data_IF_219180041782
#
_entry.id   IF_219180041782
#
_cell.length_a   1.000
_cell.length_b   1.000
_cell.length_c   1.000
_cell.angle_alpha   90.00
_cell.angle_beta   90.00
_cell.angle_gamma   90.00
#
_symmetry.space_group_name_H-M   'P 1'
#
loop_
_entity.id
_entity.type
_entity.pdbx_description
1 polymer ?
#
# COMPACT_ATOMS: atom_id res chain seq x y z
N UNK A 1 -2.23 -10.49 23.75
CA UNK A 1 -1.78 -11.56 22.42
C UNK A 1 -1.29 -10.03 21.28
N UNK A 2 -0.95 -10.83 19.88
CA UNK A 2 -0.76 -10.24 19.03
C UNK A 2 -2.46 -9.05 18.45
N UNK A 3 -2.07 -8.00 17.51
CA UNK A 3 -3.12 -7.33 17.23
C UNK A 3 -3.79 -8.42 16.07
N UNK A 4 -4.98 -9.13 15.51
CA UNK A 4 -5.23 -9.67 14.60
C UNK A 4 -4.69 -8.78 12.86
N UNK A 5 -4.68 -7.19 13.09
CA UNK A 5 -4.63 -6.54 11.95
C UNK A 5 -3.89 -5.18 12.20
N UNK A 6 -2.60 -4.90 11.23
CA UNK A 6 -2.18 -3.31 11.50
C UNK A 6 -2.50 -2.99 10.28
N UNK A 7 -2.80 -1.83 10.33
CA UNK A 7 -2.98 -1.17 9.66
C UNK A 7 -1.45 0.29 9.38
N UNK A 8 -0.89 0.16 7.59
CA UNK A 8 0.57 0.71 7.33
C UNK A 8 0.14 2.00 7.08
N UNK A 9 0.69 3.26 7.21
CA UNK A 9 0.35 4.37 6.62
C UNK A 9 1.43 5.27 6.25
N UNK A 10 2.21 4.85 5.19
CA UNK A 10 3.33 5.87 4.67
C UNK A 10 3.08 7.71 4.65
N UNK A 11 3.50 8.04 5.06
CA UNK A 11 3.16 9.69 4.77
C UNK A 11 4.14 10.30 4.42
N UNK A 12 4.30 11.47 4.13
CA UNK A 12 5.24 12.45 3.85
C UNK A 12 4.42 13.73 3.23
N UNK A 13 4.90 14.63 4.05
CA UNK A 13 4.15 16.00 4.22
C UNK A 13 2.53 16.03 4.07
N UNK A 14 2.20 15.42 4.82
CA UNK A 14 0.44 14.57 4.47
C UNK A 14 -0.59 15.55 5.34
N UNK A 15 0.20 16.16 6.41
CA UNK A 15 -0.86 16.85 7.99
C UNK A 15 -2.05 16.80 7.76
N UNK A 16 -2.72 17.14 7.10
CA UNK A 16 -3.90 17.68 7.10
C UNK A 16 -4.72 16.19 6.45
N UNK A 17 -4.58 15.30 5.81
CA UNK A 17 -5.10 14.50 5.28
C UNK A 17 -4.72 13.20 5.81
N UNK A 18 -3.59 13.25 6.83
CA UNK A 18 -3.11 11.77 7.75
C UNK A 18 -3.93 12.22 9.16
N UNK A 19 -3.97 13.54 9.69
CA UNK A 19 -5.21 13.43 10.68
C UNK A 19 -6.37 13.42 10.70
N UNK A 20 -7.17 13.49 9.43
CA UNK A 20 -8.28 13.16 8.81
C UNK A 20 -8.85 11.85 8.87
N UNK A 21 -7.82 10.88 8.05
CA UNK A 21 -7.23 9.55 7.78
C UNK A 21 -6.94 8.62 9.25
N UNK A 22 -6.47 9.11 10.06
CA UNK A 22 -5.99 8.70 11.63
C UNK A 22 -7.35 8.57 12.06
N UNK A 23 -8.02 9.97 12.28
CA UNK A 23 -9.40 9.80 12.68
C UNK A 23 -10.48 8.78 12.39
N UNK A 24 -10.66 8.83 10.71
CA UNK A 24 -11.37 8.11 10.37
C UNK A 24 -11.41 6.49 10.38
N UNK A 25 -10.05 6.06 10.39
CA UNK A 25 -9.79 4.40 11.09
C UNK A 25 -10.35 4.53 12.78
N UNK A 26 -9.82 5.17 13.56
CA UNK A 26 -10.04 5.19 14.37
C UNK A 26 -11.97 4.90 14.68
N UNK A 27 -12.88 5.78 14.22
CA UNK A 27 -14.03 6.08 14.41
C UNK A 27 -14.78 5.02 13.83
N UNK A 28 -14.03 4.29 12.68
CA UNK A 28 -14.16 2.71 12.07
C UNK A 28 -14.02 1.88 12.94
N UNK A 29 -13.42 1.81 13.17
CA UNK A 29 -12.38 0.55 14.32
C UNK A 29 -13.36 0.41 15.76
N UNK A 30 -13.66 1.46 15.80
CA UNK A 30 -14.41 1.83 17.21
C UNK A 30 -15.90 1.19 17.42
N UNK A 31 -16.47 0.96 16.48
CA UNK A 31 -17.28 0.20 15.87
C UNK A 31 -17.48 -1.29 16.01
N UNK A 32 -16.32 -1.82 15.94
CA UNK A 32 -15.52 -3.10 15.39
C UNK A 32 -15.40 -4.27 16.68
N UNK A 33 -15.78 -5.09 16.76
CA UNK A 33 -15.30 -5.94 17.74
C UNK A 33 -13.96 -5.87 18.23
N UNK A 34 -13.65 -5.80 19.57
CA UNK A 34 -12.59 -5.32 20.07
C UNK A 34 -12.09 -3.74 19.88
N UNK A 35 -12.62 -2.90 19.37
CA UNK A 35 -12.35 -1.79 19.21
C UNK A 35 -10.93 -1.32 18.28
N UNK A 36 -10.61 0.10 18.43
CA UNK A 36 -9.45 0.54 17.97
C UNK A 36 -8.20 -0.47 18.68
N UNK A 37 -8.12 -0.75 20.03
CA UNK A 37 -7.38 -1.46 21.01
C UNK A 37 -7.29 -2.93 20.27
N UNK A 38 -7.75 -3.25 19.11
CA UNK A 38 -7.73 -4.26 18.49
C UNK A 38 -6.87 -4.62 17.01
N UNK A 39 -6.90 -3.00 16.99
CA UNK A 39 -5.82 -2.82 15.68
C UNK A 39 -4.80 -2.12 15.91
N UNK A 40 -3.45 -2.40 15.60
CA UNK A 40 -2.35 -2.03 15.67
C UNK A 40 -2.30 -0.84 14.23
N UNK A 41 -2.37 0.43 14.49
CA UNK A 41 -1.63 1.48 13.35
C UNK A 41 -0.62 1.96 13.33
N UNK A 42 0.21 1.93 12.04
CA UNK A 42 1.62 2.37 12.07
C UNK A 42 1.91 3.74 11.13
N UNK A 43 1.70 4.63 11.49
CA UNK A 43 2.18 5.55 10.56
C UNK A 43 4.10 5.54 10.23
N UNK A 44 4.46 5.43 9.22
CA UNK A 44 5.64 5.92 8.52
C UNK A 44 5.59 6.92 8.09
N UNK A 45 6.44 8.09 8.60
CA UNK A 45 7.14 9.11 8.48
C UNK A 45 7.84 9.40 7.71
N UNK A 46 8.07 9.68 6.66
CA UNK A 46 9.71 9.49 5.64
C UNK A 46 9.96 11.31 5.65
N UNK A 47 10.12 11.44 6.75
CA UNK A 47 10.86 12.71 6.49
C UNK A 47 10.48 13.62 6.59
N UNK A 48 8.64 14.00 6.97
CA UNK A 48 8.09 15.18 6.82
C UNK A 48 8.48 16.48 7.24
N UNK A 49 8.42 17.70 6.44
CA UNK A 49 9.49 18.79 6.55
C UNK A 49 8.22 20.08 7.23
N UNK A 50 6.92 19.95 6.82
CA UNK A 50 6.07 20.83 7.07
C UNK A 50 5.53 21.02 8.40
N UNK A 51 5.13 22.30 8.91
CA UNK A 51 4.72 21.90 10.19
C UNK A 51 3.24 21.36 10.92
N UNK A 52 2.30 21.66 9.51
CA UNK A 52 1.08 20.09 9.61
C UNK A 52 1.32 18.88 9.52
N UNK A 53 2.27 18.36 8.86
CA UNK A 53 2.68 17.07 8.87
C UNK A 53 3.35 16.86 10.54
N UNK A 54 4.20 17.69 10.79
CA UNK A 54 4.78 17.68 12.24
C UNK A 54 3.38 17.29 13.34
N UNK A 55 2.66 18.65 13.27
CA UNK A 55 1.88 18.37 14.70
C UNK A 55 0.41 17.48 14.42
N UNK A 56 0.28 16.72 12.90
CA UNK A 56 -0.31 15.83 12.61
C UNK A 56 0.21 14.24 13.46
N UNK A 57 1.71 14.11 13.27
CA UNK A 57 2.28 13.03 13.67
C UNK A 57 2.25 13.16 14.99
N UNK A 58 2.47 14.53 15.92
CA UNK A 58 2.77 14.73 17.42
C UNK A 58 1.61 14.06 18.03
N UNK A 59 0.42 14.62 17.33
CA UNK A 59 -1.25 13.81 18.01
C UNK A 59 -1.20 12.65 17.73
N UNK A 60 -0.57 11.70 16.62
CA UNK A 60 -0.92 10.56 16.28
C UNK A 60 0.24 9.69 17.80
N UNK A 61 1.42 10.47 17.69
CA UNK A 61 2.08 9.98 19.04
C UNK A 61 1.63 10.11 20.50
N UNK A 62 0.96 11.05 20.29
CA UNK A 62 0.02 10.74 21.52
C UNK A 62 -0.83 9.82 22.03
N UNK A 63 -1.85 8.77 20.51
CA UNK A 63 -2.46 7.76 20.57
C UNK A 63 -1.60 6.41 20.74
N UNK A 64 -2.49 5.87 22.02
CA UNK A 64 -1.70 5.04 22.43
C UNK A 64 -1.57 3.53 21.40
N UNK A 65 -2.83 3.86 20.30
CA UNK A 65 -3.06 2.74 19.29
C UNK A 65 -2.13 3.00 18.09
N UNK A 66 -1.56 3.79 17.99
CA UNK A 66 -0.87 4.19 16.55
C UNK A 66 0.99 4.29 17.25
N UNK A 67 1.51 3.32 16.32
CA UNK A 67 2.98 3.63 16.20
C UNK A 67 3.58 4.74 15.44
N UNK A 68 3.98 5.21 15.73
CA UNK A 68 5.00 6.25 14.78
C UNK A 68 6.52 5.79 14.60
N UNK A 69 6.94 5.63 12.82
CA UNK A 69 8.01 4.96 12.63
C UNK A 69 8.65 6.22 11.94
N UNK A 70 9.68 6.57 12.10
CA UNK A 70 10.73 7.60 10.87
C UNK A 70 11.37 7.26 10.10
N UNK A 71 11.51 7.70 9.34
CA UNK A 71 12.68 7.42 8.34
C UNK A 71 13.96 7.88 8.38
N UNK A 72 13.70 9.85 9.04
CA UNK A 72 14.64 10.37 9.16
C UNK A 72 14.99 11.14 7.94
N UNK A 73 14.56 10.71 6.75
CA UNK A 73 14.93 11.42 5.34
C UNK A 73 13.73 11.03 4.57
N UNK A 74 13.65 12.14 3.54
CA UNK A 74 12.66 11.33 2.54
C UNK A 74 12.91 9.93 1.42
N UNK A 75 13.12 8.88 1.71
CA UNK A 75 13.17 7.34 1.12
C UNK A 75 12.24 6.82 0.10
N UNK A 76 11.10 7.62 0.26
CA UNK A 76 10.35 7.56 -0.78
C UNK A 76 9.00 6.26 -0.62
N UNK A 77 8.09 6.41 -0.56
CA UNK A 77 6.56 5.50 -0.65
C UNK A 77 7.06 4.03 -0.62
N UNK A 78 7.75 3.99 -1.34
CA UNK A 78 7.93 2.32 -1.42
C UNK A 78 8.92 1.88 -0.14
N UNK A 79 9.29 2.45 0.29
CA UNK A 79 10.48 2.42 1.44
C UNK A 79 9.83 2.06 2.57
N UNK A 80 8.77 3.21 2.91
CA UNK A 80 7.74 3.88 3.86
C UNK A 80 7.04 2.53 4.28
N UNK A 81 6.26 2.32 3.12
CA UNK A 81 5.91 0.83 3.00
C UNK A 81 6.33 -0.12 3.28
N UNK A 82 8.02 -0.62 2.71
CA UNK A 82 8.49 -2.05 3.89
C UNK A 82 8.24 -1.78 4.74
N UNK A 83 8.86 -0.27 5.37
CA UNK A 83 9.71 -0.63 6.40
C UNK A 83 8.19 -0.86 7.64
N UNK A 84 6.89 -0.75 7.39
CA UNK A 84 5.73 -0.22 7.74
C UNK A 84 5.49 -2.00 7.70
N UNK A 85 5.22 -2.61 6.91
CA UNK A 85 5.01 -4.15 6.93
C UNK A 85 5.51 -4.94 7.67
N UNK A 86 7.32 -4.50 7.42
CA UNK A 86 8.29 -5.64 8.04
C UNK A 86 8.05 -4.95 9.98
N UNK A 87 7.63 -4.09 10.31
CA UNK A 87 7.28 -3.34 11.29
C UNK A 87 6.17 -4.07 12.16
N UNK A 88 4.89 -4.63 11.18
CA UNK A 88 4.01 -4.72 11.74
C UNK A 88 3.78 -5.99 12.84
N UNK A 89 2.50 -6.12 13.58
CA UNK A 89 2.75 -7.09 14.54
C UNK A 89 1.52 -8.13 14.32
N UNK A 90 0.20 -7.62 13.48
CA UNK A 90 -0.86 -8.21 13.00
C UNK A 90 -1.21 -8.93 12.32
N UNK A 91 -1.81 -10.33 12.38
CA UNK A 91 -1.91 -11.37 11.53
C UNK A 91 -1.83 -10.83 10.27
N UNK A 92 -2.51 -10.36 10.03
CA UNK A 92 -2.75 -9.60 8.36
C UNK A 92 -2.16 -8.30 8.46
N UNK A 93 -1.20 -7.74 7.26
CA UNK A 93 -1.45 -6.24 7.77
C UNK A 93 -1.35 -5.78 6.60
N UNK A 94 -2.34 -4.42 6.61
CA UNK A 94 -2.92 -3.70 5.60
C UNK A 94 -2.07 -2.37 4.96
N UNK A 95 -1.80 -2.73 4.19
CA UNK A 95 -1.15 -1.00 3.85
C UNK A 95 -2.42 -0.13 3.13
N UNK A 96 -2.46 1.55 3.35
CA UNK A 96 -3.16 2.32 2.40
C UNK A 96 -2.51 3.97 2.69
N UNK A 97 -2.96 4.44 1.91
CA UNK A 97 -2.81 5.84 1.72
C UNK A 97 -3.26 6.71 2.90
N UNK A 98 -2.47 7.98 3.50
CA UNK A 98 -2.75 8.87 4.15
C UNK A 98 -4.31 9.52 4.16
N UNK A 99 -4.26 9.61 2.30
CA UNK A 99 -6.06 10.35 2.04
C UNK A 99 -7.19 9.64 2.27
N UNK A 100 -6.80 8.43 2.14
CA UNK A 100 -8.15 7.55 2.15
C UNK A 100 -8.95 7.41 0.94
N UNK A 101 -8.03 7.35 -0.48
CA UNK A 101 -8.68 7.49 -1.58
C UNK A 101 -9.79 6.11 -1.30
N UNK A 102 -9.41 5.27 -0.76
CA UNK A 102 -10.12 3.96 -0.75
C UNK A 102 -10.40 3.77 0.62
N UNK A 103 -11.75 4.42 1.04
CA UNK A 103 -12.52 4.40 2.19
C UNK A 103 -11.57 2.57 3.33
N UNK A 104 -11.64 3.10 4.28
CA UNK A 104 -11.30 2.29 5.14
C UNK A 104 -12.11 0.56 5.33
N UNK A 105 -13.17 1.27 5.36
CA UNK A 105 -14.52 0.18 5.50
C UNK A 105 -14.40 -0.85 4.13
N UNK A 106 -13.72 -0.42 3.10
CA UNK A 106 -13.08 -1.76 2.09
C UNK A 106 -12.21 -2.54 2.62
N UNK A 107 -11.72 -2.27 3.35
CA UNK A 107 -10.74 -3.65 3.95
C UNK A 107 -11.30 -4.86 4.51
N UNK A 108 -12.81 -4.53 4.73
CA UNK A 108 -13.20 -6.23 5.16
C UNK A 108 -13.47 -6.73 3.74
N UNK A 109 -13.34 -6.40 2.36
CA UNK A 109 -13.44 -6.78 1.19
C UNK A 109 -12.10 -7.84 0.91
N UNK A 110 -11.04 -6.99 1.22
CA UNK A 110 -9.65 -7.55 1.57
C UNK A 110 -9.11 -8.68 2.68
N UNK A 111 -9.91 -8.37 3.57
CA UNK A 111 -10.32 -9.68 4.90
C UNK A 111 -10.93 -10.25 4.64
N UNK A 112 -12.12 -10.42 4.21
CA UNK A 112 -12.49 -11.57 3.41
C UNK A 112 -11.94 -12.34 2.28
N UNK A 113 -11.21 -11.48 1.50
CA UNK A 113 -10.18 -12.62 0.20
C UNK A 113 -9.09 -13.63 1.52
N UNK A 114 -8.45 -12.55 1.99
CA UNK A 114 -7.49 -13.48 3.13
C UNK A 114 -8.37 -14.54 3.45
N UNK A 115 -9.51 -14.38 4.80
CA UNK A 115 -10.00 -15.73 5.22
C UNK A 115 -10.84 -16.59 3.96
N UNK A 116 -10.89 -16.43 3.17
CA UNK A 116 -10.96 -17.36 1.96
C UNK A 116 -9.88 -17.94 1.59
N UNK A 117 -8.63 -17.80 2.13
CA UNK A 117 -7.38 -18.73 1.99
C UNK A 117 -6.13 -17.70 1.06
N UNK A 118 -6.73 -16.26 0.39
CA UNK A 118 -5.63 -15.99 -0.26
C UNK A 118 -4.50 -15.34 1.05
N UNK A 119 -3.54 -15.18 0.45
CA UNK A 119 -2.47 -15.02 1.45
C UNK A 119 -2.05 -13.37 1.15
N UNK A 120 -2.53 -12.82 0.03
CA UNK A 120 -2.93 -11.33 -0.57
C UNK A 120 -4.11 -10.81 -1.22
N UNK A 121 -4.25 -10.11 -0.92
CA UNK A 121 -5.11 -9.07 -1.47
C UNK A 121 -5.19 -7.92 -2.28
N UNK A 122 -5.62 -7.32 -3.25
CA UNK A 122 -5.39 -6.35 -3.30
C UNK A 122 -6.71 -5.42 -4.21
N UNK A 123 -6.58 -3.99 -3.63
CA UNK A 123 -7.50 -3.45 -3.79
C UNK A 123 -7.49 -2.92 -5.47
N UNK A 124 -8.87 -3.01 -6.42
CA UNK A 124 -8.70 -3.09 -7.82
C UNK A 124 -9.51 -1.70 -8.05
N UNK A 125 -9.46 -0.63 -8.89
CA UNK A 125 -10.03 0.33 -9.58
C UNK A 125 -10.50 -0.33 -10.65
N UNK A 126 -10.18 -1.36 -11.24
CA UNK A 126 -10.58 -1.34 -12.68
C UNK A 126 -11.14 -2.62 -12.84
N UNK A 127 -11.84 -3.65 -11.71
CA UNK A 127 -13.15 -4.39 -12.02
C UNK A 127 -14.00 -4.20 -11.90
N UNK A 128 -14.20 -2.94 -11.40
CA UNK A 128 -15.42 -2.64 -11.24
C UNK A 128 -15.66 -0.84 -10.87
N UNK A 129 -15.70 -0.33 -12.86
CA UNK A 129 -15.79 1.37 -12.45
C UNK A 129 -16.66 1.94 -12.04
N UNK A 130 -17.90 1.36 -11.88
CA UNK A 130 -19.18 2.23 -10.58
C UNK A 130 -18.67 2.25 -9.33
N UNK A 131 -17.46 1.94 -8.75
CA UNK A 131 -17.28 2.07 -7.61
C UNK A 131 -15.99 3.26 -7.69
N UNK A 132 -16.06 3.83 -8.73
CA UNK A 132 -14.81 5.13 -8.81
C UNK A 132 -15.93 6.13 -8.64
N UNK A 133 -15.59 7.29 -7.12
CA UNK A 133 -15.86 8.38 -7.02
C UNK A 133 -15.24 9.54 -7.64
N UNK A 134 -15.87 10.40 -8.13
CA UNK A 134 -14.75 12.05 -8.86
C UNK A 134 -13.76 11.33 -9.94
N UNK A 135 -14.48 12.31 -11.22
CA UNK A 135 -13.98 12.31 -12.54
C UNK A 135 -12.21 12.60 -12.29
N UNK A 136 -11.91 11.58 -12.95
CA UNK A 136 -10.01 11.60 -12.94
C UNK A 136 -10.25 12.29 -14.70
N UNK A 137 -9.01 13.05 -15.18
CA UNK A 137 -8.76 12.94 -16.45
C UNK A 137 -8.85 12.10 -17.18
N UNK A 138 -9.39 11.72 -18.75
CA UNK A 138 -9.20 10.46 -19.55
C UNK A 138 -8.14 10.71 -19.81
N UNK A 139 -6.91 11.56 -19.64
CA UNK A 139 -5.85 11.27 -20.02
C UNK A 139 -4.97 10.42 -19.09
N UNK A 140 -4.93 11.14 -17.98
CA UNK A 140 -4.97 9.92 -16.53
C UNK A 140 -5.20 8.66 -16.16
N UNK A 141 -6.73 8.20 -17.09
CA UNK A 141 -6.84 6.89 -17.29
C UNK A 141 -6.02 6.12 -17.76
N UNK A 142 -6.41 6.87 -19.56
CA UNK A 142 -5.38 5.84 -20.70
C UNK A 142 -3.98 5.87 -20.24
N UNK A 143 -3.06 6.46 -19.20
CA UNK A 143 -1.82 7.01 -18.80
C UNK A 143 -1.95 5.30 -18.14
N UNK A 144 -2.88 4.99 -17.08
CA UNK A 144 -2.76 4.36 -16.02
C UNK A 144 -2.87 2.75 -17.11
N UNK A 145 -4.18 2.43 -17.94
CA UNK A 145 -4.66 1.33 -18.70
C UNK A 145 -2.62 0.84 -19.25
N UNK A 146 -2.52 1.94 -19.93
CA UNK A 146 -1.28 2.27 -20.86
C UNK A 146 -0.13 1.19 -19.98
N UNK A 147 0.36 2.00 -18.76
CA UNK A 147 1.34 1.80 -17.79
C UNK A 147 1.22 -0.04 -17.52
N UNK A 148 -0.48 -0.54 -16.91
CA UNK A 148 -0.32 -1.59 -16.39
C UNK A 148 -0.26 -2.69 -17.50
N UNK A 149 -0.62 -2.08 -19.00
CA UNK A 149 0.08 -2.79 -19.93
C UNK A 149 1.06 -3.28 -20.20
N UNK A 150 2.12 -1.91 -19.63
CA UNK A 150 3.58 -2.40 -19.34
C UNK A 150 4.07 -3.37 -18.35
N UNK A 151 2.88 -3.48 -17.37
CA UNK A 151 3.87 -4.00 -16.09
C UNK A 151 2.97 -5.44 -16.48
N UNK A 152 1.97 -5.66 -17.16
CA UNK A 152 1.75 -7.31 -17.65
C UNK A 152 2.82 -7.44 -18.20
N UNK A 153 3.07 -6.82 -19.29
CA UNK A 153 4.01 -7.87 -20.33
C UNK A 153 5.44 -7.90 -19.59
N UNK A 154 6.13 -7.00 -18.74
CA UNK A 154 7.49 -7.10 -18.48
C UNK A 154 7.65 -8.01 -16.74
N UNK A 155 6.39 -7.96 -16.39
CA UNK A 155 6.18 -9.24 -14.90
C UNK A 155 5.25 -10.14 -15.20
N UNK A 156 4.61 -10.22 -16.09
CA UNK A 156 3.92 -11.35 -16.48
C UNK A 156 2.61 -11.28 -14.91
N UNK A 157 2.42 -10.39 -14.46
CA UNK A 157 0.96 -10.19 -13.49
C UNK A 157 0.38 -10.09 -14.06
N UNK A 158 -1.07 -10.96 -13.85
CA UNK A 158 -2.49 -11.09 -14.40
C UNK A 158 -3.30 -9.89 -14.43
N UNK A 159 -3.02 -9.25 -13.27
CA UNK A 159 -4.19 -8.55 -12.50
C UNK A 159 -4.35 -6.84 -13.28
N UNK A 160 -5.51 -6.10 -12.89
CA UNK A 160 -5.71 -5.14 -14.00
C UNK A 160 -5.50 -3.78 -13.08
N UNK A 161 -5.41 -3.66 -11.57
CA UNK A 161 -4.51 -2.56 -10.90
C UNK A 161 -3.55 -3.05 -10.50
N UNK A 162 -2.56 -2.72 -10.93
CA UNK A 162 -1.42 -3.04 -9.99
C UNK A 162 -0.96 -1.72 -8.79
N UNK A 163 -1.39 -0.94 -8.80
CA UNK A 163 -1.10 0.43 -8.47
C UNK A 163 -2.14 1.16 -7.41
N UNK A 164 -3.28 0.22 -6.97
CA UNK A 164 -3.93 0.58 -5.79
C UNK A 164 -3.17 0.73 -4.68
N UNK A 165 -3.10 2.03 -4.05
CA UNK A 165 -2.72 1.77 -2.66
C UNK A 165 -3.44 0.76 -1.31
N UNK A 166 -4.08 0.25 -1.69
CA UNK A 166 -4.67 -0.65 -0.59
C UNK A 166 -4.62 -2.11 -0.78
N UNK A 167 -3.74 -2.95 0.21
CA UNK A 167 -3.40 -3.92 -0.08
C UNK A 167 -2.96 -4.31 1.16
N UNK A 168 -3.43 -5.85 1.42
CA UNK A 168 -3.25 -6.86 2.51
C UNK A 168 -2.85 -7.59 2.35
N UNK A 169 -1.81 -8.33 3.28
CA UNK A 169 -1.29 -9.47 3.65
C UNK A 169 -1.21 -10.61 4.65
N UNK A 170 -1.12 -11.14 4.26
CA UNK A 170 -1.20 -12.32 5.44
C UNK A 170 0.72 -12.38 6.15
N UNK A 171 0.42 -11.77 6.69
CA UNK A 171 2.25 -10.86 7.42
C UNK A 171 2.94 -12.29 7.21
N UNK A 172 2.92 -13.76 7.90
CA UNK A 172 4.07 -14.30 7.99
C UNK A 172 4.37 -15.05 6.62
N UNK A 173 3.84 -15.39 5.60
CA UNK A 173 3.98 -16.12 4.34
C UNK A 173 4.59 -14.51 3.44
N UNK A 174 4.07 -13.05 3.63
CA UNK A 174 4.26 -12.66 2.90
C UNK A 174 5.74 -11.39 3.07
N UNK A 175 6.43 -12.24 4.69
CA UNK A 175 7.21 -11.21 5.28
C UNK A 175 8.56 -11.41 3.99
N UNK A 176 8.94 -12.54 3.23
CA UNK A 176 9.99 -12.51 2.35
C UNK A 176 9.80 -11.83 0.79
N UNK A 177 8.83 -10.92 1.06
CA UNK A 177 8.39 -10.10 -0.06
C UNK A 177 8.78 -8.55 0.44
N UNK A 178 8.44 -8.10 1.34
CA UNK A 178 9.24 -7.10 2.21
C UNK A 178 10.48 -7.12 2.60
N UNK A 179 10.97 -7.82 2.72
CA UNK A 179 12.77 -8.33 2.86
C UNK A 179 13.74 -8.01 1.59
N UNK A 180 12.66 -8.67 0.73
CA UNK A 180 13.19 -9.16 -0.85
C UNK A 180 12.76 -7.49 -1.60
N UNK A 181 12.11 -6.71 -1.17
CA UNK A 181 11.67 -5.52 -1.87
C UNK A 181 13.26 -4.39 -1.69
N UNK A 182 13.38 -3.94 -3.12
CA UNK A 182 14.58 -2.84 -3.01
C UNK A 182 14.15 -1.57 -4.00
N UNK A 183 12.54 -1.18 -4.32
CA UNK A 183 12.22 -0.34 -5.34
C UNK A 183 11.64 0.41 -3.80
N UNK A 184 12.39 2.01 -3.95
CA UNK A 184 11.46 2.51 -2.69
C UNK A 184 10.56 3.72 -3.13
N UNK A 185 10.80 3.75 -4.10
CA UNK A 185 9.54 4.93 -4.77
C UNK A 185 8.41 4.35 -5.56
N UNK A 186 7.58 5.03 -5.77
CA UNK A 186 6.09 4.79 -6.42
C UNK A 186 5.99 3.51 -7.42
N UNK A 187 7.32 2.95 -8.13
CA UNK A 187 7.46 1.70 -8.31
C UNK A 187 7.70 0.46 -7.94
N UNK A 188 7.35 0.57 -6.67
CA UNK A 188 7.58 -0.57 -5.58
C UNK A 188 6.38 -1.59 -5.87
N UNK A 189 4.71 -0.86 -6.00
CA UNK A 189 3.66 -1.96 -5.84
C UNK A 189 3.97 -3.62 -7.45
N UNK A 190 4.37 -2.77 -8.64
CA UNK A 190 4.72 -4.10 -9.31
C UNK A 190 5.94 -4.87 -8.75
N UNK A 191 6.86 -4.37 -7.97
CA UNK A 191 8.10 -5.40 -7.50
C UNK A 191 7.03 -6.12 -6.07
N UNK A 192 6.16 -5.60 -5.39
CA UNK A 192 5.79 -6.56 -4.36
C UNK A 192 4.80 -7.71 -5.03
N UNK A 193 4.12 -7.50 -5.39
CA UNK A 193 3.19 -8.36 -6.44
C UNK A 193 3.88 -9.02 -7.50
N UNK A 194 5.56 -9.07 -7.98
CA UNK A 194 5.90 -9.97 -9.09
C UNK A 194 6.96 -10.71 -7.72
N UNK A 195 6.89 -9.98 -6.64
CA UNK A 195 7.77 -11.40 -5.42
C UNK A 195 6.80 -12.22 -4.83
N UNK A 196 5.43 -11.27 -4.55
CA UNK A 196 4.29 -12.34 -3.96
C UNK A 196 4.01 -13.88 -4.76
N UNK A 197 3.91 -13.35 -6.15
CA UNK A 197 4.00 -14.66 -7.55
C UNK A 197 5.07 -15.51 -7.27
N UNK A 198 6.52 -14.95 -7.16
CA UNK A 198 7.61 -16.07 -7.22
C UNK A 198 7.59 -16.94 -6.02
N UNK A 199 7.16 -16.10 -4.57
CA UNK A 199 6.56 -17.09 -3.84
C UNK A 199 5.69 -18.12 -3.41
N UNK A 200 5.17 -18.00 -4.71
CA UNK A 200 3.97 -18.85 -4.70
C UNK A 200 2.47 -18.49 -4.01
N UNK A 201 2.85 -17.01 -3.51
CA UNK A 201 1.72 -16.87 -3.14
C UNK A 201 0.18 -16.43 -3.75
N UNK A 202 -1.13 -17.20 -3.00
CA UNK A 202 -2.13 -16.93 -3.66
C UNK A 202 -2.56 -15.21 -3.18
N UNK A 203 -2.70 -14.80 -4.72
CA UNK A 203 -3.24 -13.31 -4.72
C UNK A 203 -4.52 -13.08 -5.27
N UNK A 204 -5.44 -12.43 -4.55
CA UNK A 204 -6.82 -11.81 -5.35
C UNK A 204 -7.06 -10.35 -5.66
N UNK A 205 -7.04 -10.02 -7.11
CA UNK A 205 -7.49 -8.95 -6.94
C UNK A 205 -9.07 -8.67 -6.64
N UNK A 206 -9.19 -7.33 -5.66
CA UNK A 206 -11.15 -7.59 -5.07
C UNK A 206 -11.13 -5.83 -5.24
N UNK A 207 -12.45 -5.70 -6.30
CA UNK A 207 -13.24 -4.64 -6.51
C UNK A 207 -13.37 -3.45 -5.16
N UNK A 208 -12.44 -2.35 -5.13
CA UNK A 208 -12.85 -1.34 -4.13
C UNK A 208 -13.52 -0.15 -4.55
N UNK A 209 -14.16 0.52 -3.60
CA UNK A 209 -14.57 2.29 -3.65
C UNK A 209 -12.99 3.03 -3.90
N UNK A 210 -13.15 4.13 -4.53
CA UNK A 210 -11.91 5.11 -4.79
C UNK A 210 -12.43 6.52 -5.04
N UNK A 211 -11.80 7.13 -4.40
CA UNK A 211 -12.27 8.63 -4.67
C UNK A 211 -11.10 8.91 -5.11
N UNK A 212 -11.12 10.08 -6.09
CA UNK A 212 -9.82 11.01 -6.16
C UNK A 212 -9.65 11.93 -5.77
N UNK A 213 -8.72 11.99 -4.69
CA UNK A 213 -8.12 13.28 -4.39
C UNK A 213 -7.20 14.45 -5.11
N UNK A 214 -7.65 15.39 -5.16
CA UNK A 214 -7.25 16.86 -5.92
C UNK A 214 -5.65 16.69 -5.81
N UNK A 215 -5.27 16.45 -4.41
CA UNK A 215 -3.83 16.87 -4.09
C UNK A 215 -2.85 16.08 -4.62
N UNK A 216 -2.94 14.83 -5.03
CA UNK A 216 -2.10 14.29 -5.70
C UNK A 216 -0.51 14.89 -5.82
N UNK A 217 0.33 14.06 -5.31
CA UNK A 217 1.81 14.85 -5.58
C UNK A 217 2.56 14.40 -6.67
N UNK A 218 1.84 12.98 -7.46
CA UNK A 218 2.56 12.36 -8.35
C UNK A 218 2.81 13.24 -9.81
N UNK A 219 3.74 13.92 -10.11
CA UNK A 219 4.31 14.16 -11.60
C UNK A 219 4.05 13.24 -12.30
N UNK A 220 2.69 13.16 -13.20
CA UNK A 220 2.53 12.31 -14.13
C UNK A 220 3.91 11.74 -15.21
N UNK A 221 4.37 12.95 -15.94
CA UNK A 221 5.51 12.40 -16.50
C UNK A 221 7.05 12.06 -16.43
N UNK A 222 7.24 12.47 -15.15
CA UNK A 222 8.50 12.44 -14.99
C UNK A 222 8.68 10.69 -13.98
N UNK A 223 7.25 10.75 -12.85
CA UNK A 223 7.16 9.46 -11.94
C UNK A 223 6.44 7.86 -13.14
N UNK A 224 5.87 8.50 -14.14
CA UNK A 224 5.58 7.74 -15.35
C UNK A 224 7.04 6.88 -15.83
N UNK A 225 7.88 8.02 -16.29
CA UNK A 225 9.09 7.16 -16.75
C UNK A 225 9.89 6.60 -16.37
N UNK A 226 10.32 7.08 -14.41
CA UNK A 226 10.69 6.07 -13.33
C UNK A 226 10.31 4.74 -13.10
N UNK A 227 8.45 4.78 -12.89
CA UNK A 227 7.97 3.66 -12.88
C UNK A 227 8.33 2.61 -13.84
N UNK A 228 8.89 3.47 -15.41
CA UNK A 228 9.14 2.21 -16.35
C UNK A 228 10.39 1.99 -16.18
N UNK A 229 11.48 2.31 -15.77
CA UNK A 229 12.87 1.93 -15.32
C UNK A 229 12.66 1.10 -14.52
N UNK A 230 11.47 1.14 -13.49
CA UNK A 230 11.26 0.24 -12.39
C UNK A 230 11.07 -0.89 -12.94
N UNK A 231 10.39 -1.20 -14.15
CA UNK A 231 9.44 -2.17 -14.29
C UNK A 231 10.90 -3.28 -15.33
N UNK A 232 11.88 -2.17 -15.94
CA UNK A 232 12.79 -3.07 -16.25
C UNK A 232 14.19 -3.59 -15.19
N UNK A 233 14.09 -2.47 -14.10
CA UNK A 233 14.78 -3.21 -13.24
C UNK A 233 14.67 -4.37 -12.43
N UNK A 234 13.39 -4.43 -12.30
CA UNK A 234 12.58 -5.82 -11.68
C UNK A 234 13.13 -6.99 -12.03
N UNK A 235 12.66 -7.26 -13.60
CA UNK A 235 13.34 -8.25 -14.51
C UNK A 235 14.62 -8.52 -14.56
N UNK A 236 15.72 -6.87 -14.80
CA UNK A 236 16.80 -7.25 -14.75
C UNK A 236 17.33 -8.07 -13.03
N UNK A 237 16.86 -7.28 -12.18
CA UNK A 237 17.45 -8.27 -10.94
C UNK A 237 16.80 -9.49 -10.76
N UNK A 238 16.10 -9.87 -11.43
CA UNK A 238 15.23 -11.06 -11.09
C UNK A 238 16.21 -12.07 -12.31
N UNK A 239 16.84 -11.77 -13.25
CA UNK A 239 17.73 -12.74 -14.16
C UNK A 239 18.48 -12.57 -13.98
N UNK A 240 19.32 -11.78 -12.64
CA UNK A 240 20.73 -11.63 -11.85
C UNK A 240 20.74 -12.80 -10.57
N UNK A 241 19.28 -12.94 -10.26
CA UNK A 241 19.41 -13.70 -9.32
C UNK A 241 19.30 -12.86 -7.60
N UNK A 242 18.68 -12.06 -7.90
CA UNK A 242 18.73 -10.90 -7.15
C UNK A 242 17.52 -11.28 -5.78
N UNK A 243 16.62 -11.70 -6.74
CA UNK A 243 15.10 -12.01 -5.69
C UNK A 243 15.35 -13.73 -5.28
N UNK A 244 16.32 -13.96 -4.45
CA UNK A 244 15.98 -15.65 -4.69
C UNK A 244 14.76 -16.18 -3.70
N UNK A 245 14.21 -17.08 -4.70
CA UNK A 245 13.40 -18.24 -4.05
C UNK A 245 14.11 -19.22 -3.80
N UNK A 246 13.40 -19.42 -2.41
CA UNK A 246 13.61 -20.77 -1.42
C UNK A 246 12.91 -22.37 -2.38
N UNK A 247 14.02 -23.20 -2.43
CA UNK A 247 13.10 -24.05 -3.38
C UNK A 247 12.34 -24.72 -1.93
N UNK A 248 10.82 -25.17 -2.29
CA UNK A 248 10.18 -25.56 -1.92
C UNK A 248 10.12 -26.92 -1.31
#
# INVERSE_FOLDING_TARGET
MPPELSIVIPAYNEGQRLGRGLTRICEYFATKAGGVAAVEILVVDDGSTDDRARNALAGARAAPTIRLISNGANRGKGYSVRQGMLAAHGRVAVFTDADLSSPIEESEKLLGAIAAGQDVAIGSRAIDRSLIFGRQSRFREAAGIIFNTFVRLFTGLPFQDTQCGFKAFLREPSRVVFEQQRIERFGFDPEILFLARRHGLRTAEVPVRWAHDPGTKVHMIRDSLLMFSDLVYIRWNWLLGRYPVKPS
#
